data_IF_613360039775
#
_entry.id   IF_613360039775
#
_cell.length_a   1.000
_cell.length_b   1.000
_cell.length_c   1.000
_cell.angle_alpha   90.00
_cell.angle_beta   90.00
_cell.angle_gamma   90.00
#
_symmetry.space_group_name_H-M   'P 1'
#
loop_
_entity.id
_entity.type
_entity.pdbx_description
1 polymer ?
#
# COMPACT_ATOMS: atom_id res chain seq x y z
N UNK A 1 -0.19 -22.93 17.44
CA UNK A 1 -0.48 -23.70 16.30
C UNK A 1 0.61 -23.77 15.31
N UNK A 2 1.35 -24.91 14.43
CA UNK A 2 2.45 -24.47 13.69
C UNK A 2 2.06 -23.59 12.73
N UNK A 3 2.95 -22.96 12.06
CA UNK A 3 2.41 -22.26 10.61
C UNK A 3 2.01 -22.82 9.66
N UNK A 4 2.60 -23.97 9.24
CA UNK A 4 2.02 -24.73 8.55
C UNK A 4 0.93 -25.80 8.42
N UNK A 5 0.52 -25.72 9.70
CA UNK A 5 -0.93 -26.74 10.07
C UNK A 5 -2.33 -25.81 10.83
N UNK A 6 -2.84 -25.14 9.76
CA UNK A 6 -3.88 -24.20 10.22
C UNK A 6 -5.23 -24.95 10.44
N UNK A 7 -5.63 -24.78 11.77
CA UNK A 7 -7.10 -25.33 11.96
C UNK A 7 -8.37 -24.31 11.77
N UNK A 8 -9.19 -25.03 11.22
CA UNK A 8 -10.34 -24.33 10.52
C UNK A 8 -11.21 -23.83 11.42
N UNK A 9 -10.89 -24.15 12.55
CA UNK A 9 -11.86 -24.25 14.07
C UNK A 9 -10.80 -22.94 14.43
N UNK A 10 -9.82 -22.48 14.20
CA UNK A 10 -9.43 -21.52 15.20
C UNK A 10 -9.82 -20.10 15.24
N UNK A 11 -10.22 -19.59 16.03
CA UNK A 11 -10.96 -18.11 16.27
C UNK A 11 -10.16 -17.00 16.18
N UNK A 12 -9.17 -17.16 15.89
CA UNK A 12 -7.85 -16.36 15.85
C UNK A 12 -7.74 -16.53 14.51
N UNK A 13 -7.80 -17.56 13.71
CA UNK A 13 -7.41 -17.31 12.45
C UNK A 13 -7.92 -16.00 11.55
N UNK A 14 -6.97 -15.78 10.57
CA UNK A 14 -7.59 -14.49 10.04
C UNK A 14 -8.38 -14.89 8.26
N UNK A 15 -9.68 -14.59 8.69
CA UNK A 15 -10.41 -15.04 7.34
C UNK A 15 -10.72 -13.56 6.68
N UNK A 16 -9.83 -13.59 5.47
CA UNK A 16 -10.34 -12.33 4.55
C UNK A 16 -11.57 -12.70 3.72
N UNK A 17 -12.34 -11.69 3.01
CA UNK A 17 -13.24 -12.12 2.08
C UNK A 17 -12.99 -11.07 1.31
N UNK A 18 -13.40 -10.98 -0.38
CA UNK A 18 -13.20 -10.05 -1.48
C UNK A 18 -14.95 -9.84 -1.50
N UNK A 19 -14.95 -8.36 -1.31
CA UNK A 19 -15.98 -7.93 -1.21
C UNK A 19 -16.06 -7.22 -3.15
N UNK A 20 -16.97 -7.59 -4.37
CA UNK A 20 -16.57 -7.34 -5.58
C UNK A 20 -16.61 -6.18 -5.36
N UNK A 21 -16.36 -5.16 -6.24
CA UNK A 21 -16.88 -3.87 -6.36
C UNK A 21 -16.88 -3.22 -7.77
N UNK A 22 -17.27 -2.82 -8.36
CA UNK A 22 -17.23 -2.38 -9.60
C UNK A 22 -17.38 -0.81 -10.41
N UNK A 23 -16.85 -0.01 -8.82
CA UNK A 23 -16.39 1.00 -8.84
C UNK A 23 -15.31 1.65 -9.30
N UNK A 24 -14.92 1.96 -10.89
CA UNK A 24 -13.50 2.63 -10.57
C UNK A 24 -12.89 3.30 -9.89
N UNK A 25 -14.33 4.60 -9.42
CA UNK A 25 -13.86 5.57 -8.69
C UNK A 25 -12.83 5.05 -6.93
N UNK A 26 -13.50 3.63 -6.38
CA UNK A 26 -12.80 3.11 -5.32
C UNK A 26 -11.64 2.60 -5.44
N UNK A 27 -10.99 1.97 -6.89
CA UNK A 27 -9.83 1.53 -7.08
C UNK A 27 -8.86 2.59 -7.26
N UNK A 28 -9.32 3.71 -8.10
CA UNK A 28 -8.67 5.04 -7.93
C UNK A 28 -8.50 5.80 -6.59
N UNK A 29 -9.07 5.99 -5.74
CA UNK A 29 -8.95 6.04 -4.33
C UNK A 29 -7.73 5.37 -3.59
N UNK A 30 -7.89 4.31 -3.83
CA UNK A 30 -7.03 2.98 -3.52
C UNK A 30 -5.93 3.37 -3.99
N UNK A 31 -5.56 3.08 -5.39
CA UNK A 31 -4.21 3.61 -5.56
C UNK A 31 -3.66 4.68 -5.49
N UNK A 32 -4.53 6.00 -5.18
CA UNK A 32 -3.90 7.60 -4.47
C UNK A 32 -3.50 7.10 -3.19
N UNK A 33 -3.99 6.13 -2.01
CA UNK A 33 -4.06 5.89 -0.72
C UNK A 33 -2.68 5.29 -1.00
N UNK A 34 -1.91 4.01 -1.68
CA UNK A 34 -1.00 3.52 -1.96
C UNK A 34 0.29 4.48 -2.06
N UNK A 35 -0.21 5.34 -3.19
CA UNK A 35 0.95 6.48 -3.75
C UNK A 35 1.35 7.50 -2.53
N UNK A 36 0.04 8.01 -2.11
CA UNK A 36 0.51 8.37 -1.12
C UNK A 36 1.59 8.17 0.10
N UNK A 37 0.93 7.19 0.71
CA UNK A 37 1.64 6.33 1.88
C UNK A 37 2.93 5.89 1.40
N UNK A 38 3.59 5.20 0.29
CA UNK A 38 4.27 4.89 0.16
C UNK A 38 5.39 6.61 0.08
N UNK A 39 4.70 7.50 -0.55
CA UNK A 39 5.72 9.31 -0.23
C UNK A 39 6.11 9.51 0.93
N UNK A 40 4.97 9.09 1.70
CA UNK A 40 4.96 9.41 3.16
C UNK A 40 6.42 8.52 3.81
N UNK A 41 6.33 7.35 3.46
CA UNK A 41 7.56 6.57 4.33
C UNK A 41 8.52 7.07 3.10
N UNK A 42 8.83 7.39 2.55
CA UNK A 42 9.99 8.65 1.64
C UNK A 42 10.87 7.41 0.31
N UNK A 43 9.53 6.81 0.11
CA UNK A 43 10.16 6.34 -1.18
C UNK A 43 10.17 7.33 -2.34
N UNK A 44 10.77 6.66 -3.24
CA UNK A 44 10.89 7.46 -4.53
C UNK A 44 9.60 7.01 -5.83
N UNK A 45 9.63 8.47 -6.63
CA UNK A 45 8.12 7.88 -7.80
C UNK A 45 8.82 6.36 -8.46
N UNK A 46 9.97 6.34 -8.66
CA UNK A 46 10.33 5.23 -9.26
C UNK A 46 10.66 3.86 -8.46
N UNK A 47 10.95 3.93 -7.14
CA UNK A 47 10.22 2.81 -6.30
C UNK A 47 8.73 2.54 -5.74
N UNK A 48 7.82 3.83 -5.78
CA UNK A 48 6.53 3.64 -5.87
C UNK A 48 5.87 2.85 -7.35
N UNK A 49 6.38 3.41 -8.32
CA UNK A 49 6.03 2.57 -9.82
C UNK A 49 6.17 1.53 -10.21
N UNK A 50 7.15 1.16 -9.40
CA UNK A 50 7.98 -0.34 -9.52
C UNK A 50 6.93 -1.55 -8.47
N UNK A 51 6.48 -0.73 -7.26
CA UNK A 51 5.04 -1.26 -6.61
C UNK A 51 3.77 -2.12 -7.83
N UNK A 52 3.06 -1.61 -8.84
CA UNK A 52 2.32 -1.38 -9.24
C UNK A 52 3.15 -2.62 -10.66
N UNK A 53 3.46 -2.32 -11.13
CA UNK A 53 4.24 -3.28 -11.87
C UNK A 53 4.65 -4.89 -11.51
N UNK A 54 5.44 -5.39 -9.85
CA UNK A 54 5.59 -6.15 -9.49
C UNK A 54 4.15 -7.11 -8.75
N UNK A 55 3.86 -7.97 -9.87
CA UNK A 55 2.41 -8.74 -9.19
C UNK A 55 2.55 -9.55 -7.85
N UNK A 56 3.39 -9.03 -6.85
CA UNK A 56 3.58 -9.68 -5.10
C UNK A 56 3.07 -8.42 -4.92
N UNK A 57 2.43 -7.22 -5.15
CA UNK A 57 1.79 -6.29 -4.75
C UNK A 57 0.46 -6.46 -5.01
N UNK A 58 -0.59 -7.91 -4.59
CA UNK A 58 -2.01 -7.54 -5.00
C UNK A 58 -2.56 -6.21 -5.91
N UNK A 59 -2.52 -5.97 -4.51
CA UNK A 59 -3.79 -3.91 -4.82
C UNK A 59 -3.19 -3.32 -5.61
N UNK A 60 -1.76 -2.66 -5.66
CA UNK A 60 -1.28 -1.94 -6.58
C UNK A 60 -1.14 -2.76 -8.12
N UNK A 61 -0.81 -3.71 -8.16
CA UNK A 61 -1.00 -4.42 -9.33
C UNK A 61 -2.47 -4.67 -10.23
N UNK A 62 -3.23 -4.77 -9.09
CA UNK A 62 -5.22 -4.52 -9.69
C UNK A 62 -4.97 -3.54 -10.08
N UNK A 63 -4.42 -2.40 -9.43
CA UNK A 63 -4.68 -0.94 -9.62
C UNK A 63 -4.43 -0.88 -10.55
N UNK A 64 -3.37 -1.21 -11.64
CA UNK A 64 -2.64 -1.16 -12.81
C UNK A 64 -3.37 -1.67 -13.74
N UNK A 65 -4.10 -2.93 -13.14
CA UNK A 65 -4.85 -3.63 -14.38
C UNK A 65 -6.05 -2.90 -15.01
N UNK A 66 -6.49 -2.23 -13.89
CA UNK A 66 -7.84 -1.48 -14.15
C UNK A 66 -7.83 -0.29 -14.43
N UNK A 67 -6.92 0.95 -14.07
CA UNK A 67 -7.18 2.07 -14.06
C UNK A 67 -6.00 2.64 -15.61
N UNK A 68 -4.89 1.47 -15.83
CA UNK A 68 -3.82 1.52 -16.50
C UNK A 68 -2.95 2.39 -16.26
N UNK A 69 -1.58 2.15 -17.10
CA UNK A 69 -0.40 2.75 -17.18
C UNK A 69 -0.22 4.26 -16.57
N UNK A 70 -0.69 4.70 -17.81
CA UNK A 70 -1.05 6.06 -17.72
C UNK A 70 -1.69 6.94 -16.71
N UNK A 71 -2.88 6.36 -16.41
CA UNK A 71 -3.76 6.96 -14.67
C UNK A 71 -2.45 6.90 -13.83
N UNK A 72 -1.77 5.86 -13.38
CA UNK A 72 -0.88 5.84 -12.41
C UNK A 72 0.18 6.25 -12.42
N UNK A 73 0.68 6.98 -13.78
CA UNK A 73 1.93 7.74 -13.58
C UNK A 73 1.25 9.47 -13.51
N UNK A 74 0.66 9.45 -14.08
CA UNK A 74 -0.06 10.50 -13.69
C UNK A 74 -0.57 11.50 -12.35
N UNK A 75 -0.84 9.95 -11.42
CA UNK A 75 -1.01 10.14 -10.11
C UNK A 75 -0.01 9.86 -9.32
N UNK A 76 1.20 9.38 -9.58
CA UNK A 76 2.77 9.34 -9.39
C UNK A 76 3.12 10.57 -9.29
N UNK A 77 2.99 11.65 -10.12
CA UNK A 77 3.99 12.69 -10.88
C UNK A 77 3.02 13.70 -10.41
N UNK A 78 2.04 14.05 -10.01
CA UNK A 78 1.27 14.77 -9.41
C UNK A 78 1.58 14.77 -7.30
N UNK A 79 1.60 13.37 -7.26
CA UNK A 79 1.89 13.75 -5.69
C UNK A 79 3.25 13.92 -5.34
N UNK A 80 4.24 13.57 -6.19
CA UNK A 80 5.40 13.99 -6.50
C UNK A 80 5.76 15.45 -6.35
N UNK A 81 4.89 16.37 -6.86
CA UNK A 81 4.88 17.23 -7.21
C UNK A 81 4.13 18.28 -5.61
N UNK A 82 3.31 17.34 -5.21
CA UNK A 82 2.74 18.38 -3.69
C UNK A 82 3.56 18.06 -2.66
N UNK A 83 5.01 16.88 -2.49
CA UNK A 83 5.37 16.77 -1.56
C UNK A 83 6.34 17.37 -2.00
N UNK A 84 7.81 17.63 -3.25
CA UNK A 84 8.65 17.83 -3.33
C UNK A 84 10.05 16.83 -3.34
N UNK A 85 11.00 17.05 -3.68
CA UNK A 85 12.20 16.13 -3.57
C UNK A 85 12.85 15.93 -2.19
N UNK A 86 11.74 16.32 -0.95
CA UNK A 86 12.18 16.33 0.57
C UNK A 86 10.34 16.18 1.32
N UNK A 87 9.75 15.61 0.37
CA UNK A 87 8.23 15.37 1.30
C UNK A 87 9.08 14.37 3.08
N UNK A 88 8.89 15.36 4.10
CA UNK A 88 8.72 14.91 5.23
C UNK A 88 8.93 12.78 5.57
N UNK A 89 10.53 12.54 5.63
CA UNK A 89 10.30 11.50 5.61
C UNK A 89 9.34 10.94 7.15
N UNK A 90 8.52 10.03 7.10
CA UNK A 90 8.15 9.73 8.73
C UNK A 90 9.03 8.64 9.03
N UNK A 91 10.52 8.64 10.16
CA UNK A 91 11.22 7.25 10.39
C UNK A 91 10.09 6.64 10.74
N UNK A 92 9.99 5.61 10.04
CA UNK A 92 9.66 4.18 10.77
C UNK A 92 10.21 3.75 11.22
N UNK A 93 10.52 3.44 12.98
CA UNK A 93 11.42 3.26 13.74
C UNK A 93 11.37 1.54 13.52
N UNK A 94 12.26 0.93 12.81
CA UNK A 94 12.24 -0.13 12.70
C UNK A 94 12.67 -0.94 13.57
N UNK A 95 11.74 -1.68 14.81
CA UNK A 95 12.37 -2.35 16.24
C UNK A 95 12.55 -4.06 15.32
N UNK A 96 13.73 -4.35 15.94
CA UNK A 96 14.28 -6.08 15.53
C UNK A 96 13.45 -7.00 15.91
N UNK A 97 12.10 -6.57 16.57
CA UNK A 97 11.28 -7.59 16.99
C UNK A 97 9.62 -7.27 16.24
N UNK A 98 9.22 -7.12 15.53
CA UNK A 98 8.35 -7.05 14.13
C UNK A 98 7.15 -6.27 14.92
N UNK A 99 7.29 -5.45 15.54
CA UNK A 99 5.84 -4.59 16.26
C UNK A 99 6.02 -2.83 15.80
N UNK A 100 5.16 -2.77 14.88
CA UNK A 100 5.23 -1.70 13.90
C UNK A 100 4.80 -0.11 15.11
N UNK A 101 6.00 0.84 15.38
CA UNK A 101 5.50 2.20 16.35
C UNK A 101 4.84 2.87 14.86
N UNK A 102 3.37 2.69 14.79
CA UNK A 102 2.96 4.25 14.34
C UNK A 102 2.61 5.36 15.52
N UNK A 103 2.93 6.51 15.22
CA UNK A 103 2.91 7.50 16.24
C UNK A 103 1.57 8.54 16.41
N UNK A 104 0.60 7.64 15.56
CA UNK A 104 -0.76 8.27 15.66
C UNK A 104 -1.63 7.89 16.84
N UNK A 105 -1.17 6.60 17.04
CA UNK A 105 -1.81 5.62 18.30
C UNK A 105 -1.25 6.24 19.81
N UNK A 106 -0.81 7.16 20.65
CA UNK A 106 -0.34 7.71 21.52
C UNK A 106 -1.25 8.41 21.87
N UNK A 107 -2.06 8.00 22.10
CA UNK A 107 -3.45 9.52 22.96
C UNK A 107 -3.47 8.82 24.16
#
# INVERSE_FOLDING_TARGET
>A
MPYDDPDPADPLTLHGIELPTDDAEAVRDMAACYIEEYFRLGLSAQAVASMFERGEFAGPSMALQQLGPEMISEMIAEQAVVRGPRGGRVQVDQQPQGTLRLPVLER
#
